data_IF_102210211933
#
_entry.id   IF_102210211933
#
_cell.length_a   1.000
_cell.length_b   1.000
_cell.length_c   1.000
_cell.angle_alpha   90.00
_cell.angle_beta   90.00
_cell.angle_gamma   90.00
#
_symmetry.space_group_name_H-M   'P 1'
#
loop_
_entity.id
_entity.type
_entity.pdbx_description
1 polymer ?
#
# COMPACT_ATOMS: atom_id res chain seq x y z
N UNK A 1 -12.20 -17.23 26.80
CA UNK A 1 -11.09 -15.25 26.88
C UNK A 1 -11.67 -15.17 25.51
N UNK A 2 -12.28 -13.78 25.42
CA UNK A 2 -12.52 -13.12 23.84
C UNK A 2 -11.61 -12.93 23.39
N UNK A 3 -11.19 -13.00 22.24
CA UNK A 3 -9.66 -12.48 21.46
C UNK A 3 -10.02 -11.13 21.14
N UNK A 4 -8.56 -10.13 21.77
CA UNK A 4 -8.82 -9.09 22.03
C UNK A 4 -9.26 -8.44 20.50
N UNK A 5 -9.97 -7.59 20.55
CA UNK A 5 -10.36 -6.76 19.29
C UNK A 5 -9.04 -6.32 18.76
N UNK A 6 -8.80 -6.67 17.18
CA UNK A 6 -7.25 -5.80 16.56
C UNK A 6 -7.82 -4.38 16.88
N UNK A 7 -7.07 -3.60 17.17
CA UNK A 7 -7.23 -2.27 16.78
C UNK A 7 -6.37 -1.87 15.66
N UNK A 8 -7.26 -1.39 14.76
CA UNK A 8 -6.37 -0.63 13.52
C UNK A 8 -5.78 0.56 13.76
N UNK A 9 -6.16 1.53 14.48
CA UNK A 9 -5.36 2.45 14.96
C UNK A 9 -3.74 2.22 16.14
N UNK A 10 -4.18 1.55 16.56
CA UNK A 10 -2.63 0.76 18.01
C UNK A 10 -1.80 -0.19 16.92
N UNK A 11 -2.25 -0.90 15.76
CA UNK A 11 -1.42 -1.50 14.88
C UNK A 11 -0.10 -0.26 13.70
N UNK A 12 -1.34 0.51 13.24
CA UNK A 12 -0.55 1.33 12.21
C UNK A 12 0.09 2.44 13.21
N UNK A 13 0.32 2.81 13.96
CA UNK A 13 0.78 4.02 15.15
C UNK A 13 1.66 2.80 15.34
N UNK A 14 1.74 1.77 15.90
CA UNK A 14 2.81 0.84 16.46
C UNK A 14 4.31 0.58 15.52
N UNK A 15 3.73 0.34 14.09
CA UNK A 15 4.89 0.08 13.01
C UNK A 15 5.44 0.91 12.51
N UNK A 16 4.39 2.80 12.62
CA UNK A 16 5.16 3.93 12.55
C UNK A 16 6.36 4.77 13.50
N UNK A 17 5.85 3.85 14.80
CA UNK A 17 7.00 4.54 15.53
C UNK A 17 8.27 3.59 15.75
N UNK A 18 8.06 2.25 14.94
CA UNK A 18 8.81 1.03 14.77
C UNK A 18 9.79 1.73 13.40
N UNK A 19 9.29 1.83 12.74
CA UNK A 19 10.49 2.45 11.40
C UNK A 19 10.75 3.46 11.66
N UNK A 20 10.47 4.54 12.65
CA UNK A 20 10.58 6.01 12.79
C UNK A 20 12.31 5.31 14.28
N UNK A 21 12.05 4.36 15.08
CA UNK A 21 12.83 3.91 16.05
C UNK A 21 14.30 3.46 14.81
N UNK A 22 13.48 2.75 13.96
CA UNK A 22 15.00 2.19 13.20
C UNK A 22 15.59 3.06 12.35
N UNK A 23 15.58 4.16 12.49
CA UNK A 23 16.33 5.14 11.69
C UNK A 23 15.80 5.09 10.48
N UNK A 24 14.54 4.42 9.91
CA UNK A 24 14.44 4.75 8.56
C UNK A 24 12.41 4.97 8.56
N UNK A 25 12.34 6.01 8.81
CA UNK A 25 10.80 6.26 8.68
C UNK A 25 10.68 6.37 7.19
N UNK A 26 9.05 5.89 7.18
CA UNK A 26 8.93 5.37 5.57
C UNK A 26 8.34 6.27 4.60
N UNK A 27 8.67 7.22 5.16
CA UNK A 27 8.07 8.69 4.15
C UNK A 27 9.89 9.37 3.92
N UNK A 28 10.66 8.83 4.15
CA UNK A 28 12.36 9.41 4.12
C UNK A 28 13.07 8.12 3.81
N UNK A 29 13.16 7.23 3.57
CA UNK A 29 14.23 6.34 3.28
C UNK A 29 14.19 6.13 1.58
N UNK A 30 15.63 6.44 0.84
CA UNK A 30 16.34 7.07 -0.49
C UNK A 30 15.60 6.71 -1.37
N UNK A 31 14.71 7.55 -2.10
CA UNK A 31 13.98 7.10 -3.66
C UNK A 31 15.23 6.33 -4.60
N UNK A 32 16.63 6.26 -4.28
CA UNK A 32 17.40 6.33 -4.99
C UNK A 32 18.86 5.05 -4.52
N UNK A 33 19.07 4.63 -5.12
CA UNK A 33 20.20 3.57 -4.68
C UNK A 33 19.72 2.45 -4.44
N UNK A 34 19.18 1.86 -3.53
CA UNK A 34 18.81 0.32 -3.33
C UNK A 34 18.09 -0.32 -4.34
N UNK A 35 18.59 -1.94 -4.61
CA UNK A 35 17.44 -2.61 -5.63
C UNK A 35 16.40 -2.71 -5.88
N UNK A 36 15.21 -2.27 -5.35
CA UNK A 36 14.26 -1.73 -5.21
C UNK A 36 13.76 -0.46 -5.20
N UNK A 37 13.58 0.56 -6.27
CA UNK A 37 12.97 1.96 -6.14
C UNK A 37 11.48 1.61 -5.73
N UNK A 38 11.07 1.89 -4.73
CA UNK A 38 9.42 1.89 -4.23
C UNK A 38 8.35 2.16 -5.27
N UNK A 39 7.83 1.80 -6.02
CA UNK A 39 6.70 2.70 -7.02
C UNK A 39 5.58 2.45 -5.93
N UNK A 40 4.75 3.80 -6.28
CA UNK A 40 3.23 3.80 -5.71
C UNK A 40 2.25 2.21 -5.25
N UNK A 41 2.32 2.04 -4.08
CA UNK A 41 1.41 0.80 -4.20
C UNK A 41 0.10 0.63 -4.99
N UNK A 42 -0.22 -0.45 -5.94
CA UNK A 42 -1.49 -0.30 -6.42
C UNK A 42 -2.02 -1.60 -6.07
N UNK A 43 -3.09 -1.45 -5.94
CA UNK A 43 -4.38 -2.53 -6.07
C UNK A 43 -4.35 -3.71 -7.28
N UNK A 44 -4.74 -4.81 -6.99
CA UNK A 44 -4.95 -5.81 -8.08
C UNK A 44 -5.53 -5.18 -9.65
N UNK A 45 -6.25 -4.33 -9.55
CA UNK A 45 -6.82 -3.81 -10.64
C UNK A 45 -5.95 -2.56 -11.01
N UNK A 46 -4.89 -2.30 -10.56
CA UNK A 46 -4.16 -0.40 -10.79
C UNK A 46 -4.55 0.41 -10.22
N UNK A 47 -5.46 0.50 -9.58
CA UNK A 47 -5.38 1.75 -8.42
C UNK A 47 -4.52 1.50 -7.56
N UNK A 48 -3.90 3.55 -7.26
CA UNK A 48 -3.36 3.29 -6.35
C UNK A 48 -4.22 3.38 -5.24
N UNK A 49 -3.28 3.30 -4.12
CA UNK A 49 -3.64 3.21 -2.63
C UNK A 49 -3.44 4.38 -2.52
N UNK A 50 -4.17 4.73 -1.32
CA UNK A 50 -4.10 6.58 -0.91
C UNK A 50 -4.01 6.13 0.88
N UNK A 51 -3.59 7.09 1.34
CA UNK A 51 -3.28 8.05 2.56
C UNK A 51 -2.23 6.99 3.06
N UNK A 52 -2.60 6.61 4.42
CA UNK A 52 -1.85 5.25 5.47
C UNK A 52 -1.68 4.31 4.77
N UNK A 53 -2.14 3.94 3.78
CA UNK A 53 -1.81 2.76 3.26
C UNK A 53 -0.40 2.51 2.15
N UNK A 54 -0.46 3.50 1.48
CA UNK A 54 1.26 4.00 1.21
C UNK A 54 2.31 3.62 2.37
N UNK A 55 2.55 4.15 2.93
CA UNK A 55 2.92 3.96 3.89
C UNK A 55 3.18 2.63 4.36
N UNK A 56 1.87 2.32 4.67
CA UNK A 56 1.99 0.84 5.68
C UNK A 56 3.00 -0.43 4.71
N UNK A 57 2.24 -0.27 3.24
CA UNK A 57 2.57 -1.27 2.20
C UNK A 57 4.06 -0.68 2.08
N UNK A 58 4.69 0.43 2.31
CA UNK A 58 6.79 0.81 1.59
C UNK A 58 6.74 0.67 2.63
N UNK A 59 6.39 0.78 3.74
CA UNK A 59 7.18 -0.09 4.75
C UNK A 59 7.27 -1.51 4.86
N UNK A 60 6.51 -2.04 4.72
CA UNK A 60 6.06 -3.75 4.21
C UNK A 60 7.14 -4.32 3.00
N UNK A 61 7.18 -3.48 2.10
CA UNK A 61 8.24 -3.88 0.70
C UNK A 61 9.24 -3.53 1.31
N UNK A 62 9.76 -2.39 1.60
CA UNK A 62 10.94 -2.16 2.16
C UNK A 62 11.71 -3.37 3.68
N UNK A 63 10.97 -3.68 4.44
CA UNK A 63 11.25 -4.50 5.08
C UNK A 63 11.67 -6.27 4.65
N UNK A 64 11.05 -6.65 3.61
CA UNK A 64 10.51 -7.32 3.14
C UNK A 64 11.55 -7.41 1.31
N UNK A 65 12.25 -6.73 1.11
CA UNK A 65 12.27 -6.36 -0.28
C UNK A 65 11.71 -6.80 -1.44
N UNK A 66 10.45 -6.53 -1.03
CA UNK A 66 9.50 -6.52 -2.66
C UNK A 66 9.40 -5.69 -3.46
N UNK A 67 9.54 -5.93 -4.45
CA UNK A 67 10.04 -5.14 -5.76
C UNK A 67 8.71 -5.21 -6.39
N UNK A 68 7.76 -5.44 -6.54
CA UNK A 68 6.26 -5.49 -6.90
C UNK A 68 5.43 -4.00 -6.50
N UNK A 69 5.60 -3.19 -7.61
CA UNK A 69 4.14 -1.97 -6.59
C UNK A 69 2.70 -2.92 -6.18
N UNK A 70 2.48 -4.27 -6.91
CA UNK A 70 1.17 -4.98 -6.58
C UNK A 70 0.81 -5.64 -5.46
N UNK A 71 -0.77 -5.53 -5.02
CA UNK A 71 -1.00 -5.69 -3.95
C UNK A 71 -2.14 -6.73 -3.96
N UNK A 72 -2.41 -7.71 -3.29
CA UNK A 72 -3.77 -8.04 -3.40
C UNK A 72 -4.23 -8.70 -2.43
N UNK A 73 -5.45 -9.26 -1.98
CA UNK A 73 -6.11 -9.63 -0.75
C UNK A 73 -5.66 -11.74 -1.68
N UNK A 74 -5.84 -12.62 -0.70
CA UNK A 74 -5.70 -13.98 -0.69
C UNK A 74 -6.40 -14.70 -1.64
N UNK A 75 -7.81 -14.02 -1.80
CA UNK A 75 -8.99 -14.43 -2.77
C UNK A 75 -9.01 -14.20 -3.84
N UNK A 76 -8.04 -12.68 -4.49
CA UNK A 76 -7.89 -12.11 -5.23
C UNK A 76 -6.73 -13.01 -6.26
N UNK A 77 -5.54 -13.19 -5.31
CA UNK A 77 -4.62 -14.18 -5.75
C UNK A 77 -4.93 -15.32 -6.55
N UNK A 78 -5.74 -16.25 -5.74
CA UNK A 78 -6.41 -17.16 -6.16
C UNK A 78 -7.41 -17.42 -7.46
N UNK A 79 -8.19 -16.27 -7.38
CA UNK A 79 -9.11 -15.61 -8.49
C UNK A 79 -7.94 -15.98 -9.95
N UNK A 80 -7.23 -15.29 -9.90
CA UNK A 80 -5.84 -14.98 -10.68
C UNK A 80 -5.16 -16.05 -11.35
N UNK A 81 -5.28 -17.30 -10.47
CA UNK A 81 -4.83 -18.57 -10.59
C UNK A 81 -3.64 -18.83 -10.27
N UNK A 82 -2.74 -16.99 -9.42
CA UNK A 82 -1.74 -17.45 -8.39
C UNK A 82 -1.71 -18.31 -6.80
N UNK A 83 -0.77 -18.70 -6.06
CA UNK A 83 -0.56 -19.00 -5.08
C UNK A 83 0.08 -18.40 -4.23
N UNK A 84 -0.41 -17.71 -2.80
CA UNK A 84 0.44 -17.27 -1.83
C UNK A 84 1.30 -18.70 -1.51
N UNK A 85 2.95 -18.13 -1.33
CA UNK A 85 3.56 -19.15 -0.76
C UNK A 85 3.69 -19.79 0.41
N UNK A 86 4.06 -20.40 0.58
CA UNK A 86 3.65 -21.10 1.90
C UNK A 86 4.54 -20.78 3.39
N UNK A 87 4.19 -19.88 4.13
CA UNK A 87 4.81 -19.41 5.28
C UNK A 87 4.59 -17.89 5.39
N UNK A 88 4.73 -16.74 3.32
CA UNK A 88 4.48 -15.52 3.45
C UNK A 88 3.26 -14.99 4.64
N UNK A 89 4.23 -13.50 5.33
CA UNK A 89 2.62 -13.00 5.85
C UNK A 89 2.45 -11.68 4.98
N UNK A 90 1.04 -11.54 5.26
CA UNK A 90 0.18 -10.60 4.40
C UNK A 90 0.39 -9.01 5.11
N UNK A 91 0.58 -8.15 4.47
CA UNK A 91 0.60 -6.95 4.97
C UNK A 91 -0.84 -6.41 5.74
N UNK A 92 -1.10 -5.46 6.66
CA UNK A 92 -2.28 -5.05 6.44
C UNK A 92 -2.37 -3.84 6.09
N UNK A 93 -4.00 -3.71 5.44
CA UNK A 93 -4.16 -2.35 5.05
C UNK A 93 -5.75 -1.79 5.39
N UNK A 94 -5.95 -0.58 5.43
CA UNK A 94 -7.34 -0.19 6.60
C UNK A 94 -7.83 0.76 5.60
N UNK A 95 -9.57 0.12 5.15
CA UNK A 95 -10.48 0.57 4.34
C UNK A 95 -11.42 1.96 5.79
N UNK A 96 -11.56 3.02 4.98
CA UNK A 96 -12.56 3.74 5.68
C UNK A 96 -13.50 3.77 4.82
N UNK A 97 -14.80 4.22 5.36
CA UNK A 97 -15.96 3.70 4.51
C UNK A 97 -17.45 4.36 5.37
N UNK A 98 -18.55 4.43 5.59
CA UNK A 98 -19.75 4.90 6.19
C UNK A 98 -20.70 3.57 5.57
N UNK A 99 -21.44 3.10 7.16
CA UNK A 99 -22.16 2.09 6.89
C UNK A 99 -23.78 2.91 7.02
N UNK A 100 -25.12 2.30 6.64
CA UNK A 100 -26.21 2.54 7.38
C UNK A 100 -26.19 2.05 8.35
N UNK A 101 -27.04 2.43 8.79
CA UNK A 101 -27.58 1.83 10.17
C UNK A 101 -28.68 2.16 10.74
N UNK A 102 -30.10 1.63 11.07
CA UNK A 102 -31.18 1.79 11.53
C UNK A 102 -30.88 2.37 13.01
N UNK A 103 -31.05 3.48 13.79
CA UNK A 103 -31.00 3.47 15.23
C UNK A 103 -32.31 2.67 16.09
N UNK A 104 -32.42 2.69 17.41
CA UNK A 104 -33.60 2.68 18.04
C UNK A 104 -34.43 2.77 18.57
N UNK A 105 -34.49 4.30 16.98
CA UNK A 105 -35.63 4.87 16.84
C UNK A 105 -35.90 4.55 15.76
N UNK A 106 -35.60 3.94 14.73
CA UNK A 106 -36.41 3.99 13.60
C UNK A 106 -35.09 5.05 12.60
N UNK A 107 -34.57 5.77 12.58
CA UNK A 107 -33.40 6.90 11.71
C UNK A 107 -32.54 5.72 11.42
N UNK A 108 -32.63 6.25 10.14
CA UNK A 108 -31.36 5.84 9.17
C UNK A 108 -30.06 6.71 9.79
N UNK A 109 -29.19 5.90 9.79
CA UNK A 109 -27.77 7.10 10.59
C UNK A 109 -26.38 6.55 9.47
N UNK A 110 -25.82 7.30 9.03
CA UNK A 110 -24.14 6.95 8.38
C UNK A 110 -23.31 7.06 9.53
N UNK A 111 -22.80 5.63 9.85
CA UNK A 111 -21.47 5.40 10.78
C UNK A 111 -20.34 5.46 10.11
N UNK A 112 -19.14 6.07 10.79
CA UNK A 112 -18.17 5.73 9.85
C UNK A 112 -17.14 4.49 10.83
N UNK A 113 -16.74 3.71 9.44
CA UNK A 113 -16.00 2.38 10.32
C UNK A 113 -14.66 2.53 9.55
N UNK A 114 -13.63 1.84 10.66
CA UNK A 114 -12.44 1.18 9.70
C UNK A 114 -12.20 -0.17 9.88
N UNK A 115 -12.13 -0.78 8.40
CA UNK A 115 -11.83 -2.12 8.41
C UNK A 115 -10.53 -2.65 7.60
N UNK A 116 -9.61 -3.00 8.36
CA UNK A 116 -8.50 -3.55 8.15
C UNK A 116 -8.72 -5.40 7.13
N UNK A 117 -7.78 -5.05 6.14
CA UNK A 117 -7.78 -6.19 5.15
C UNK A 117 -6.48 -6.66 5.09
N UNK A 118 -6.42 -7.92 5.01
CA UNK A 118 -4.76 -8.68 4.88
C UNK A 118 -4.30 -8.96 3.01
N UNK A 119 -3.71 -8.18 2.65
CA UNK A 119 -2.74 -8.40 1.64
C UNK A 119 -1.49 -8.57 0.95
N UNK A 120 -0.91 -9.24 0.14
CA UNK A 120 0.00 -9.89 0.13
C UNK A 120 0.47 -9.41 -1.59
N UNK A 121 1.85 -8.93 -1.58
CA UNK A 121 2.48 -8.45 -2.37
C UNK A 121 2.25 -9.28 -3.85
N UNK A 122 2.54 -9.24 -5.16
CA UNK A 122 2.90 -10.17 -5.81
C UNK A 122 4.18 -11.01 -5.93
N UNK A 123 4.93 -10.04 -5.55
CA UNK A 123 6.16 -11.18 -5.07
C UNK A 123 6.35 -12.25 -4.18
N UNK A 124 5.17 -12.41 -3.17
CA UNK A 124 4.81 -13.46 -2.40
C UNK A 124 4.11 -14.60 -3.01
N UNK A 125 3.44 -14.17 -4.38
CA UNK A 125 2.59 -15.23 -4.98
C UNK A 125 3.18 -15.91 -6.32
N UNK A 126 3.12 -17.25 -6.34
CA UNK A 126 3.66 -17.69 -7.87
C UNK A 126 2.45 -17.87 -8.29
N UNK A 127 2.31 -18.00 -9.37
CA UNK A 127 1.56 -18.27 -10.91
C UNK A 127 0.79 -17.25 -11.20
N UNK A 128 1.18 -16.16 -10.92
CA UNK A 128 0.46 -14.43 -11.83
C UNK A 128 0.88 -14.20 -12.94
N UNK A 129 -0.08 -13.79 -13.97
CA UNK A 129 0.59 -13.37 -15.14
C UNK A 129 1.45 -12.21 -15.06
N UNK A 130 2.42 -12.24 -15.68
CA UNK A 130 4.01 -11.21 -15.96
C UNK A 130 3.59 -9.91 -15.54
N UNK A 131 2.00 -9.31 -15.93
CA UNK A 131 1.64 -7.96 -15.54
C UNK A 131 1.40 -7.43 -14.03
N UNK A 132 1.61 -8.75 -13.00
CA UNK A 132 1.24 -8.47 -11.87
C UNK A 132 2.97 -8.49 -11.39
N UNK A 133 3.85 -8.42 -11.89
CA UNK A 133 5.39 -8.98 -11.64
C UNK A 133 5.93 -7.03 -12.07
N UNK A 134 5.28 -5.95 -11.40
CA UNK A 134 5.91 -4.58 -12.07
C UNK A 134 6.90 -4.14 -11.65
N UNK A 135 8.18 -4.28 -11.92
CA UNK A 135 8.80 -3.20 -11.30
C UNK A 135 8.95 -1.42 -11.75
N UNK A 136 9.80 -1.31 -10.66
CA UNK A 136 9.78 0.70 -10.85
C UNK A 136 10.29 0.81 -12.12
N UNK A 137 9.33 1.49 -12.15
CA UNK A 137 10.62 2.52 -13.90
C UNK A 137 11.88 3.00 -13.11
N UNK A 138 12.91 3.03 -14.01
CA UNK A 138 14.61 3.22 -13.61
C UNK A 138 14.07 5.07 -13.36
N UNK A 139 14.90 5.67 -12.32
CA UNK A 139 15.04 7.31 -12.09
C UNK A 139 15.14 7.94 -13.66
N UNK A 140 14.38 8.75 -14.16
CA UNK A 140 14.98 8.92 -14.98
C UNK A 140 16.21 10.30 -15.36
N UNK A 141 17.32 9.96 -16.32
CA UNK A 141 18.30 11.33 -16.10
C UNK A 141 17.44 12.93 -17.07
N UNK A 142 17.88 13.85 -15.80
CA UNK A 142 16.98 15.12 -16.35
C UNK A 142 18.46 15.93 -16.71
N UNK A 143 19.88 15.53 -16.92
CA UNK A 143 20.88 16.19 -16.89
C UNK A 143 20.75 17.45 -15.79
N UNK A 144 20.94 18.41 -16.31
CA UNK A 144 21.42 20.02 -15.70
C UNK A 144 20.17 21.13 -16.61
N UNK A 145 19.57 20.79 -17.28
CA UNK A 145 18.52 22.07 -18.48
C UNK A 145 17.32 21.78 -17.59
N UNK A 146 16.70 22.83 -17.79
CA UNK A 146 15.11 22.83 -17.40
C UNK A 146 14.38 21.71 -18.19
N UNK A 147 13.29 20.88 -17.10
CA UNK A 147 13.00 19.80 -17.81
C UNK A 147 11.29 20.40 -18.82
N UNK A 148 11.25 20.42 -20.14
CA UNK A 148 9.54 20.84 -20.52
C UNK A 148 8.53 20.11 -19.88
N UNK A 149 8.75 18.80 -19.27
CA UNK A 149 7.29 18.05 -19.05
C UNK A 149 7.01 18.67 -17.29
N UNK A 150 7.98 18.73 -16.61
CA UNK A 150 8.49 19.60 -15.20
C UNK A 150 7.55 20.72 -14.98
N UNK A 151 8.26 21.97 -15.85
CA UNK A 151 7.75 22.87 -16.29
C UNK A 151 6.08 23.65 -16.44
N UNK A 152 6.36 22.51 -17.89
CA UNK A 152 4.45 22.22 -17.71
C UNK A 152 3.05 21.72 -16.48
N UNK A 153 4.07 20.63 -16.28
CA UNK A 153 3.31 20.11 -14.83
C UNK A 153 2.79 21.11 -13.78
N UNK A 154 4.32 21.60 -12.94
CA UNK A 154 4.15 22.91 -12.31
C UNK A 154 3.33 24.25 -12.75
N UNK A 155 2.96 24.90 -13.62
CA UNK A 155 2.66 25.88 -14.34
C UNK A 155 1.25 25.29 -14.16
N UNK A 156 0.42 24.19 -14.45
CA UNK A 156 -1.14 23.58 -14.81
C UNK A 156 -1.33 23.57 -13.11
N UNK A 157 -0.46 23.12 -11.82
CA UNK A 157 -0.64 23.29 -10.32
C UNK A 157 -1.35 24.52 -9.82
N UNK A 158 -0.95 25.69 -10.44
CA UNK A 158 -0.46 27.23 -9.94
C UNK A 158 -2.07 27.33 -9.99
N UNK A 159 -3.15 27.10 -11.02
CA UNK A 159 -4.30 26.92 -11.31
C UNK A 159 -5.43 26.70 -10.97
#
# INVERSE_FOLDING_TARGET
MTAEKFDVYSHVTNQIIAQIEAGTPPWRKPWTGGGASVSLPERFNGEAYRGINILMLWATAMAKDYSSARWMTFNQAKQLGGHVRKGEKSATVVKYGTVEREDENGEERQIPYAKAYRVFNADQIEGLPAEFYILPDPPRDLGTLADPALEAFFAASDA
#
